data_IF_394340785746
#
_entry.id   IF_394340785746
#
_cell.length_a   1.000
_cell.length_b   1.000
_cell.length_c   1.000
_cell.angle_alpha   90.00
_cell.angle_beta   90.00
_cell.angle_gamma   90.00
#
_symmetry.space_group_name_H-M   'P 1'
#
loop_
_entity.id
_entity.type
_entity.pdbx_description
1 polymer ?
#
# COMPACT_ATOMS: atom_id res chain seq x y z
N UNK A 1 5.83 5.91 19.64
CA UNK A 1 6.26 5.94 18.34
C UNK A 1 5.10 6.36 17.53
N UNK A 2 5.51 6.71 16.37
CA UNK A 2 4.23 7.06 15.40
C UNK A 2 4.28 6.47 14.52
N UNK A 3 3.37 5.51 14.13
CA UNK A 3 3.11 4.24 12.95
C UNK A 3 2.36 4.77 11.95
N UNK A 4 2.47 5.49 10.54
CA UNK A 4 1.91 5.44 9.85
C UNK A 4 1.93 4.71 8.53
N UNK A 5 0.24 3.75 8.17
CA UNK A 5 0.01 3.13 7.08
C UNK A 5 -1.08 3.75 6.21
N UNK A 6 -0.07 3.46 4.78
CA UNK A 6 -1.35 3.62 3.88
C UNK A 6 -1.54 2.22 2.78
N UNK A 7 -2.44 2.17 2.38
CA UNK A 7 -3.51 1.20 1.87
C UNK A 7 -3.55 1.42 0.08
N UNK A 8 -3.31 0.28 -0.72
CA UNK A 8 -2.80 0.40 -1.95
C UNK A 8 -4.55 -0.41 -1.99
N UNK A 9 -5.34 -0.12 -2.57
CA UNK A 9 -6.78 -0.86 -2.99
C UNK A 9 -6.90 -0.83 -4.52
N UNK A 10 -5.80 -0.49 -5.50
CA UNK A 10 -6.06 -0.88 -6.80
C UNK A 10 -5.47 -2.05 -7.21
N UNK A 11 -5.94 -3.22 -8.08
CA UNK A 11 -5.42 -4.40 -7.99
C UNK A 11 -4.02 -4.18 -9.19
N UNK A 12 -4.39 -3.55 -10.03
CA UNK A 12 -3.27 -3.57 -10.84
C UNK A 12 -2.16 -2.47 -10.01
N UNK A 13 -1.95 -1.69 -9.14
CA UNK A 13 -1.15 -1.31 -8.42
C UNK A 13 -0.19 -2.17 -7.18
N UNK A 14 -1.49 -2.85 -6.59
CA UNK A 14 -1.07 -3.96 -6.12
C UNK A 14 -0.12 -4.95 -6.41
N UNK A 15 -0.45 -5.18 -7.48
CA UNK A 15 0.32 -6.38 -8.61
C UNK A 15 1.96 -5.27 -8.92
N UNK A 16 1.67 -4.32 -9.46
CA UNK A 16 2.89 -3.46 -9.43
C UNK A 16 4.11 -3.40 -7.87
N UNK A 17 3.53 -2.97 -7.18
CA UNK A 17 3.89 -3.00 -5.93
C UNK A 17 4.58 -4.55 -5.46
N UNK A 18 3.45 -5.42 -5.72
CA UNK A 18 3.90 -7.00 -5.23
C UNK A 18 5.33 -7.61 -6.01
N UNK A 19 5.40 -7.33 -7.52
CA UNK A 19 6.51 -7.55 -7.85
C UNK A 19 7.84 -6.89 -8.05
N UNK A 20 7.14 -5.13 -7.36
CA UNK A 20 8.51 -4.36 -7.56
C UNK A 20 7.98 -3.98 -8.52
N UNK A 21 7.51 -3.84 -9.24
CA UNK A 21 7.72 -2.89 -10.62
C UNK A 21 7.61 -1.77 -10.89
N UNK A 22 8.69 -0.67 -10.40
CA UNK A 22 8.43 0.71 -9.90
C UNK A 22 8.03 1.56 -11.14
N UNK A 23 8.39 1.20 -12.02
CA UNK A 23 8.35 1.75 -13.41
C UNK A 23 7.02 1.95 -13.83
N UNK A 24 6.68 0.29 -13.74
CA UNK A 24 4.85 0.38 -14.23
C UNK A 24 4.01 1.05 -13.18
N UNK A 25 4.18 0.85 -11.93
CA UNK A 25 3.60 1.71 -11.10
C UNK A 25 3.45 3.37 -11.45
N UNK A 26 4.51 3.55 -11.85
CA UNK A 26 4.57 5.41 -12.48
C UNK A 26 3.85 5.20 -13.71
N UNK A 27 4.45 4.81 -14.75
CA UNK A 27 3.47 4.95 -15.84
C UNK A 27 1.92 4.75 -15.64
N UNK A 28 1.32 4.04 -14.90
CA UNK A 28 0.10 3.44 -14.66
C UNK A 28 -0.57 4.79 -13.88
N UNK A 29 0.64 5.16 -12.72
CA UNK A 29 -0.42 6.49 -12.55
C UNK A 29 -0.17 7.66 -12.50
N UNK A 30 0.81 7.76 -13.90
CA UNK A 30 0.79 9.02 -14.49
C UNK A 30 -0.38 9.07 -16.17
N UNK A 31 -0.51 7.79 -16.37
CA UNK A 31 -2.25 7.62 -17.18
C UNK A 31 -3.36 8.61 -16.31
N UNK A 32 -3.78 9.36 -17.46
CA UNK A 32 -4.76 10.42 -16.63
C UNK A 32 -6.29 9.64 -16.76
N UNK A 33 -6.40 8.48 -17.19
CA UNK A 33 -7.55 7.62 -16.87
C UNK A 33 -7.29 6.79 -15.36
N UNK A 34 -5.92 6.85 -15.36
CA UNK A 34 -5.58 6.28 -14.24
C UNK A 34 -6.31 7.08 -12.41
N UNK A 35 -7.40 6.57 -11.73
CA UNK A 35 -7.82 6.76 -10.55
C UNK A 35 -6.94 6.48 -9.11
N UNK A 36 -5.98 5.13 -9.16
CA UNK A 36 -5.72 4.73 -8.03
C UNK A 36 -5.23 5.26 -7.04
N UNK A 37 -5.38 5.42 -5.68
CA UNK A 37 -4.45 6.56 -5.12
C UNK A 37 -4.73 5.39 -3.63
N UNK A 38 -3.97 5.95 -2.66
CA UNK A 38 -3.69 5.46 -1.33
C UNK A 38 -4.90 5.82 -0.47
N UNK A 39 -4.96 4.74 0.37
CA UNK A 39 -6.31 5.28 1.83
C UNK A 39 -5.16 5.29 2.99
N UNK A 40 -5.26 6.48 3.50
CA UNK A 40 -4.43 7.00 4.47
C UNK A 40 -3.88 8.40 4.42
N UNK A 41 -3.47 8.93 5.24
CA UNK A 41 -2.25 7.97 6.54
C UNK A 41 -3.06 7.52 7.81
N UNK A 42 -3.18 6.16 8.08
CA UNK A 42 -3.69 5.67 9.30
C UNK A 42 -2.53 6.05 10.10
N UNK A 43 -2.87 6.90 11.40
CA UNK A 43 -1.57 7.11 12.01
C UNK A 43 -2.06 6.22 13.53
N UNK A 44 -1.08 5.03 13.66
CA UNK A 44 -1.43 4.54 14.85
C UNK A 44 -0.08 5.11 16.04
N UNK A 45 -0.22 4.42 17.80
CA UNK A 45 0.80 4.95 18.11
C UNK A 45 1.78 3.62 19.18
N UNK A 46 1.62 2.38 18.52
CA UNK A 46 2.43 1.16 18.65
C UNK A 46 2.10 0.41 17.72
N UNK A 47 3.43 -0.52 17.89
CA UNK A 47 3.47 -1.54 16.63
C UNK A 47 2.23 -2.76 17.04
N UNK A 48 1.63 -2.71 18.26
CA UNK A 48 -0.02 -3.73 18.47
C UNK A 48 -0.86 -2.97 18.17
N UNK A 49 -1.29 -2.16 17.85
CA UNK A 49 -2.00 -1.51 17.03
C UNK A 49 -2.12 -1.41 15.60
N UNK A 50 -0.40 -1.21 14.67
CA UNK A 50 -0.73 -1.38 13.69
C UNK A 50 -0.91 -3.18 13.22
N UNK A 51 -0.27 -3.81 13.80
CA UNK A 51 -0.37 -5.50 13.56
C UNK A 51 -1.52 -6.23 14.05
N UNK A 52 -2.41 -5.58 14.92
CA UNK A 52 -4.21 -6.11 14.06
C UNK A 52 -5.09 -4.93 13.08
N UNK A 53 -4.46 -3.75 12.74
CA UNK A 53 -4.83 -3.34 11.86
C UNK A 53 -4.31 -4.29 10.67
N UNK A 54 -3.46 -4.29 10.61
CA UNK A 54 -3.02 -4.94 9.65
C UNK A 54 -3.67 -6.28 8.97
N UNK A 55 -3.80 -7.47 10.71
CA UNK A 55 -4.28 -8.86 10.82
C UNK A 55 -5.93 -8.72 10.63
N UNK A 56 -6.74 -7.25 10.70
CA UNK A 56 -8.27 -7.04 10.63
C UNK A 56 -8.37 -6.84 9.23
N UNK A 57 -7.37 -5.99 8.09
CA UNK A 57 -7.65 -5.82 6.66
C UNK A 57 -7.19 -7.24 6.01
N UNK A 58 -6.48 -7.74 6.41
CA UNK A 58 -6.57 -9.20 5.92
C UNK A 58 -7.47 -10.28 6.16
N UNK A 59 -8.05 -10.09 7.16
CA UNK A 59 -8.88 -11.17 8.14
C UNK A 59 -10.05 -11.74 6.55
N UNK A 60 -9.87 -13.12 6.32
CA UNK A 60 -10.70 -14.01 5.57
C UNK A 60 -9.54 -14.08 4.02
N UNK A 61 -8.67 -13.32 3.75
CA UNK A 61 -8.73 -12.91 3.24
C UNK A 61 -7.71 -14.62 2.43
N UNK A 62 -7.63 -15.32 1.20
CA UNK A 62 -7.20 -16.10 0.86
C UNK A 62 -5.56 -16.54 0.93
N UNK A 63 -4.80 -16.77 1.35
CA UNK A 63 -3.14 -16.94 0.97
C UNK A 63 -2.46 -17.05 -0.25
N UNK A 64 -3.20 -17.65 -1.01
CA UNK A 64 -3.15 -18.13 -2.56
C UNK A 64 -3.88 -17.44 -3.66
N UNK A 65 -5.28 -16.43 -3.15
CA UNK A 65 -5.30 -15.29 -4.05
C UNK A 65 -4.68 -14.35 -4.35
N UNK A 66 -4.55 -13.09 -5.25
CA UNK A 66 -4.01 -12.37 -5.48
C UNK A 66 -3.99 -11.65 -4.83
N UNK A 67 -3.39 -10.49 -4.13
CA UNK A 67 -3.69 -9.41 -3.08
C UNK A 67 -4.20 -8.45 -3.65
N UNK A 68 -5.68 -8.38 -3.25
CA UNK A 68 -6.87 -7.30 -3.43
C UNK A 68 -6.54 -5.89 -2.48
N UNK A 69 -5.37 -5.93 -2.20
CA UNK A 69 -4.68 -4.79 -1.05
C UNK A 69 -3.32 -4.80 -0.31
N UNK A 70 -2.63 -3.86 -0.53
CA UNK A 70 -1.44 -3.82 0.03
C UNK A 70 -1.42 -2.64 1.22
N UNK A 71 -0.45 -2.82 2.21
CA UNK A 71 -0.03 -2.38 3.21
C UNK A 71 1.50 -1.47 3.15
N UNK A 72 1.12 -0.03 3.01
CA UNK A 72 2.85 0.50 2.98
C UNK A 72 3.08 1.37 4.44
N UNK A 73 3.94 1.18 5.11
CA UNK A 73 4.78 1.32 6.04
C UNK A 73 5.50 3.08 5.66
N UNK A 74 5.19 4.10 6.41
CA UNK A 74 6.09 5.40 5.59
C UNK A 74 7.16 5.06 6.31
N UNK A 75 7.04 4.48 7.84
CA UNK A 75 9.00 4.19 8.78
C UNK A 75 9.78 3.39 7.48
N UNK A 76 9.13 2.18 6.64
CA UNK A 76 9.99 1.98 5.94
C UNK A 76 10.31 2.35 4.49
N UNK A 77 11.68 2.06 4.22
CA UNK A 77 12.45 3.24 2.94
C UNK A 77 11.71 2.69 1.62
N UNK A 78 11.61 1.26 1.47
CA UNK A 78 11.05 0.82 0.42
C UNK A 78 9.61 1.03 0.30
N UNK A 79 9.12 1.56 1.27
CA UNK A 79 7.21 1.78 1.24
C UNK A 79 7.23 2.61 0.75
N UNK A 80 7.78 3.62 1.35
CA UNK A 80 8.31 5.05 1.21
C UNK A 80 8.19 5.63 0.11
N UNK A 81 9.50 5.27 -0.92
CA UNK A 81 9.57 5.32 -2.00
C UNK A 81 8.59 5.18 -2.56
N UNK A 82 7.80 3.46 -2.98
CA UNK A 82 6.12 3.82 -3.33
C UNK A 82 4.90 4.66 -2.75
N UNK A 83 5.28 5.38 -1.52
CA UNK A 83 4.41 6.44 -1.24
C UNK A 83 4.55 7.17 -1.38
N UNK A 84 5.85 8.14 -2.28
CA UNK A 84 6.26 9.30 -2.98
C UNK A 84 6.00 9.01 -4.48
N UNK A 85 5.61 7.78 -5.01
CA UNK A 85 5.19 7.96 -6.38
C UNK A 85 3.81 7.64 -6.52
N UNK A 86 2.75 7.73 -5.64
CA UNK A 86 1.69 7.72 -5.05
C UNK A 86 1.08 9.28 -5.21
N UNK A 87 1.83 10.16 -5.17
CA UNK A 87 2.16 11.81 -4.55
C UNK A 87 2.50 12.46 -5.52
N UNK A 88 3.69 11.77 -6.74
CA UNK A 88 3.41 12.92 -7.90
C UNK A 88 3.07 13.46 -8.39
#
# INVERSE_FOLDING_TARGET
MKIELFVVNDQYAVECVENGDLEALREYLSDPSCYATLDGPITLNSEAEAAAYIDGLFYGFVERAPAERWVLRADNPDDKAIIDIFNE
#
